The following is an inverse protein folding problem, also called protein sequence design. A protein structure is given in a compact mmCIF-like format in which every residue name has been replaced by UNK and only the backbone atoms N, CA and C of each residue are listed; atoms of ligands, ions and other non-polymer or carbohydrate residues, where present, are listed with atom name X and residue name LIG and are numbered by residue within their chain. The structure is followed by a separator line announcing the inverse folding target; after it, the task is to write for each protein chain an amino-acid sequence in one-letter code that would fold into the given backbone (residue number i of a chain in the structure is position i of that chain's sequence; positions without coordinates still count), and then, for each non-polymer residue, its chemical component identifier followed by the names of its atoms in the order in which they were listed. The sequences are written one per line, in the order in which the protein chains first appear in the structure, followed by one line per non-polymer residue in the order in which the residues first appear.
data_IF_703279135486
#
_entry.id   IF_703279135486
#
_cell.length_a   1.000
_cell.length_b   1.000
_cell.length_c   1.000
_cell.angle_alpha   90.00
_cell.angle_beta   90.00
_cell.angle_gamma   90.00
#
_symmetry.space_group_name_H-M   'P 1'
#
loop_
_entity.id
_entity.type
_entity.pdbx_description
1 polymer ?
#
# COMPACT_ATOMS: atom_id res chain seq x y z
N UNK A 1 5.13 -13.21 24.67
CA UNK A 1 4.32 -14.82 24.73
C UNK A 1 3.87 -15.69 23.57
N UNK A 2 2.94 -14.85 22.26
CA UNK A 2 2.50 -15.63 21.60
C UNK A 2 3.38 -16.27 20.54
N UNK A 3 4.98 -16.22 20.55
CA UNK A 3 5.85 -16.92 19.51
C UNK A 3 5.98 -18.02 20.72
N UNK A 4 6.01 -18.12 22.35
CA UNK A 4 6.37 -18.95 23.21
C UNK A 4 4.69 -20.10 22.49
N UNK A 5 4.03 -19.51 23.20
CA UNK A 5 3.02 -20.49 22.89
C UNK A 5 2.97 -20.94 21.52
N UNK A 6 3.39 -20.78 20.20
CA UNK A 6 3.74 -21.07 19.59
C UNK A 6 4.48 -21.95 18.75
N UNK A 7 5.19 -22.08 19.93
CA UNK A 7 6.52 -23.00 20.00
C UNK A 7 6.31 -23.97 20.74
N UNK A 8 5.23 -24.43 21.57
CA UNK A 8 4.67 -25.23 23.02
C UNK A 8 6.19 -25.28 23.79
N UNK A 9 6.80 -23.90 24.10
CA UNK A 9 7.52 -23.53 24.95
C UNK A 9 8.52 -23.93 24.80
N UNK A 10 9.33 -24.41 23.52
CA UNK A 10 10.56 -24.22 23.13
C UNK A 10 11.37 -23.02 22.85
N UNK A 11 12.34 -22.74 23.67
CA UNK A 11 12.64 -21.19 23.54
C UNK A 11 13.51 -21.02 21.88
N UNK A 12 13.98 -22.27 21.59
CA UNK A 12 15.17 -22.20 20.45
C UNK A 12 14.04 -21.57 18.84
N UNK A 13 13.16 -22.69 19.00
CA UNK A 13 11.90 -22.82 18.38
C UNK A 13 11.14 -21.23 17.66
N UNK A 14 11.10 -20.52 19.28
CA UNK A 14 10.15 -19.31 19.41
C UNK A 14 10.96 -18.51 18.74
N UNK A 15 12.61 -17.81 19.25
CA UNK A 15 13.32 -17.61 18.76
C UNK A 15 14.18 -17.17 17.18
N UNK A 16 13.58 -18.81 16.63
CA UNK A 16 13.76 -18.78 15.03
C UNK A 16 12.63 -18.00 14.39
N UNK A 17 11.28 -18.43 14.95
CA UNK A 17 9.90 -18.16 14.22
C UNK A 17 10.02 -16.51 14.68
N UNK A 18 10.61 -16.05 15.75
CA UNK A 18 10.92 -14.63 15.61
C UNK A 18 11.48 -13.39 14.52
N UNK A 19 12.75 -14.45 14.43
CA UNK A 19 13.66 -13.70 13.26
C UNK A 19 12.96 -13.75 12.28
N UNK A 20 12.37 -15.15 12.04
CA UNK A 20 11.35 -15.20 10.70
C UNK A 20 10.80 -14.28 10.31
N UNK A 21 10.10 -14.40 11.41
CA UNK A 21 8.72 -13.49 10.99
C UNK A 21 9.13 -11.87 10.92
N UNK A 22 10.36 -11.45 11.03
CA UNK A 22 10.95 -9.93 11.07
C UNK A 22 11.57 -10.16 9.37
N UNK A 23 12.12 -11.29 9.25
CA UNK A 23 12.62 -11.17 7.69
C UNK A 23 11.24 -11.71 6.95
N UNK A 24 10.41 -11.81 7.39
CA UNK A 24 8.83 -11.55 6.39
C UNK A 24 8.66 -10.56 6.31
N UNK A 25 8.23 -9.86 7.05
CA UNK A 25 7.88 -8.31 7.54
C UNK A 25 8.88 -7.67 6.53
N UNK A 26 9.96 -7.63 6.67
CA UNK A 26 11.29 -6.59 5.85
C UNK A 26 10.84 -7.08 4.37
N UNK A 27 10.63 -8.34 3.86
CA UNK A 27 10.60 -8.92 1.85
C UNK A 27 9.13 -8.03 2.16
N UNK A 28 7.91 -8.02 2.64
CA UNK A 28 6.73 -7.98 2.70
C UNK A 28 6.96 -5.83 2.30
N UNK A 29 7.48 -5.62 3.27
CA UNK A 29 7.67 -4.33 3.43
C UNK A 29 8.74 -3.44 2.10
N UNK A 30 9.04 -4.28 1.86
CA UNK A 30 10.34 -3.90 0.51
C UNK A 30 8.96 -3.67 -0.56
N UNK A 31 8.29 -5.00 -0.66
CA UNK A 31 6.87 -4.95 -1.98
C UNK A 31 6.18 -3.91 -1.99
N UNK A 32 5.60 -3.91 -0.62
CA UNK A 32 4.68 -2.84 -0.42
C UNK A 32 5.08 -1.48 -0.74
N UNK A 33 6.09 -1.12 -0.68
CA UNK A 33 7.13 0.12 -0.67
C UNK A 33 7.21 0.27 -2.03
N UNK A 34 7.65 -0.51 -2.95
CA UNK A 34 7.90 -0.91 -4.46
C UNK A 34 6.13 -0.26 -5.39
N UNK A 35 5.73 -0.87 -4.48
CA UNK A 35 3.84 -0.57 -4.79
C UNK A 35 3.46 0.72 -4.78
N UNK A 36 4.13 1.21 -3.40
CA UNK A 36 3.44 2.31 -2.99
C UNK A 36 4.21 3.58 -3.92
N UNK A 37 5.04 3.59 -4.28
CA UNK A 37 6.11 4.24 -5.52
C UNK A 37 5.53 4.30 -6.65
N UNK A 38 4.90 2.90 -7.33
CA UNK A 38 4.82 2.75 -8.49
C UNK A 38 3.23 3.30 -8.66
N UNK A 39 2.28 3.02 -7.80
CA UNK A 39 1.12 3.60 -7.44
C UNK A 39 0.94 5.57 -7.56
N UNK A 40 1.86 5.87 -6.97
CA UNK A 40 1.72 7.08 -6.60
C UNK A 40 2.26 8.01 -7.87
N UNK A 41 3.56 7.17 -8.32
CA UNK A 41 3.53 7.86 -9.34
C UNK A 41 2.65 7.90 -10.73
N UNK A 42 1.88 6.42 -10.78
CA UNK A 42 0.95 6.43 -11.95
C UNK A 42 -0.08 7.73 -11.84
N UNK A 43 -0.40 7.73 -10.52
CA UNK A 43 -1.60 8.41 -10.16
C UNK A 43 -1.01 9.97 -10.70
N UNK A 44 0.10 10.12 -10.31
CA UNK A 44 0.93 11.75 -10.22
C UNK A 44 0.57 11.97 -11.85
N UNK A 45 1.09 10.94 -12.68
CA UNK A 45 1.00 11.24 -14.28
C UNK A 45 -0.34 11.46 -14.77
N UNK A 46 -1.02 10.81 -13.91
CA UNK A 46 -2.30 10.94 -14.70
C UNK A 46 -3.41 12.39 -14.56
N UNK A 47 -2.81 12.75 -13.48
CA UNK A 47 -3.36 14.10 -13.29
C UNK A 47 -2.90 14.99 -12.94
N UNK A 48 -1.08 15.36 -13.23
CA UNK A 48 -0.60 16.50 -13.99
C UNK A 48 -0.97 17.25 -15.60
N UNK A 49 -1.34 16.34 -16.53
CA UNK A 49 -1.96 16.97 -17.46
C UNK A 49 -3.00 17.16 -17.31
N UNK A 50 -4.23 17.36 -16.20
CA UNK A 50 -5.11 18.07 -16.48
C UNK A 50 -5.51 19.04 -15.68
N UNK A 51 -4.62 18.75 -13.99
CA UNK A 51 -4.90 19.28 -13.16
C UNK A 51 -3.13 20.46 -12.76
N UNK A 52 -2.41 19.99 -13.79
CA UNK A 52 -1.17 20.85 -13.63
C UNK A 52 -0.24 19.98 -12.86
N UNK A 53 1.16 20.50 -13.33
CA UNK A 53 1.96 20.27 -12.48
C UNK A 53 2.40 20.36 -11.07
N UNK A 54 1.76 21.13 -10.22
CA UNK A 54 1.67 21.23 -8.34
C UNK A 54 0.39 20.87 -8.65
N UNK A 55 -0.29 20.33 -8.92
CA UNK A 55 -2.09 19.80 -9.06
C UNK A 55 -2.27 19.39 -6.75
N UNK A 56 -1.22 18.61 -6.00
CA UNK A 56 -1.06 18.36 -5.11
C UNK A 56 -1.17 19.40 -4.29
N UNK A 57 -0.47 20.36 -4.55
CA UNK A 57 -0.48 21.89 -3.90
C UNK A 57 -1.78 22.19 -4.08
N UNK A 58 -2.19 22.40 -5.32
CA UNK A 58 -3.34 23.41 -5.72
C UNK A 58 -4.48 22.79 -5.25
N UNK A 59 -4.55 21.93 -5.45
CA UNK A 59 -6.11 20.78 -4.62
C UNK A 59 -6.68 21.04 -3.44
N UNK A 60 -5.91 21.24 -2.41
CA UNK A 60 -6.09 22.02 -0.84
C UNK A 60 -5.76 23.75 -0.90
N UNK A 61 -5.35 24.46 -2.25
CA UNK A 61 -6.13 25.47 -1.37
C UNK A 61 -7.45 26.04 -1.95
N UNK A 62 -8.03 27.55 -1.54
CA UNK A 62 -8.99 27.75 -1.34
C UNK A 62 -9.62 27.45 -3.22
N UNK A 63 -11.24 26.69 -3.39
CA UNK A 63 -11.28 26.36 -4.63
C UNK A 63 -10.70 25.34 -5.15
N UNK A 64 -9.73 24.54 -4.27
CA UNK A 64 -9.17 23.04 -4.79
C UNK A 64 -10.19 22.38 -4.89
N UNK A 65 -9.64 21.17 -5.19
CA UNK A 65 -10.32 20.53 -5.84
C UNK A 65 -11.01 19.08 -4.41
N UNK A 66 -9.92 19.60 -3.37
CA UNK A 66 -9.89 19.05 -1.90
C UNK A 66 -11.26 19.61 -0.99
N UNK A 67 -11.30 21.28 -1.44
CA UNK A 67 -11.94 22.38 -0.45
C UNK A 67 -12.79 21.45 0.05
N UNK A 68 -13.94 20.47 -0.37
CA UNK A 68 -15.34 20.47 0.20
C UNK A 68 -15.29 19.59 1.34
N UNK A 69 -15.63 20.34 2.32
CA UNK A 69 -15.63 19.45 3.83
C UNK A 69 -15.43 18.15 4.00
N UNK A 70 -16.06 17.29 2.91
CA UNK A 70 -16.09 15.72 3.10
C UNK A 70 -14.53 15.16 2.89
N UNK A 71 -13.93 15.92 2.45
CA UNK A 71 -12.70 15.44 2.43
C UNK A 71 -11.47 15.98 3.03
N UNK A 72 -12.02 16.45 4.03
CA UNK A 72 -10.94 17.12 4.74
C UNK A 72 -9.90 16.93 5.88
N UNK A 73 -10.11 15.42 5.71
CA UNK A 73 -9.15 14.49 6.03
C UNK A 73 -7.96 14.60 5.07
N UNK A 74 -7.84 14.18 3.87
CA UNK A 74 -6.91 14.21 2.99
C UNK A 74 -6.59 15.75 2.89
N UNK A 75 -7.17 16.86 2.77
CA UNK A 75 -6.89 18.54 2.31
C UNK A 75 -5.64 18.29 3.72
N UNK A 76 -6.36 18.28 5.04
CA UNK A 76 -5.31 18.16 6.34
C UNK A 76 -3.42 17.73 6.13
N UNK A 77 -4.00 16.31 5.64
CA UNK A 77 -2.52 15.69 5.28
C UNK A 77 -1.71 16.34 4.56
N UNK A 78 -2.48 16.98 2.98
CA UNK A 78 -1.76 17.23 2.42
C UNK A 78 -1.51 18.89 2.89
N UNK A 79 -1.76 19.71 3.18
CA UNK A 79 -2.01 20.96 3.69
C UNK A 79 -0.71 20.82 4.81
N UNK A 80 -0.62 19.97 5.84
CA UNK A 80 0.57 19.74 6.72
C UNK A 80 1.90 19.79 6.09
N UNK A 81 1.61 18.90 5.09
CA UNK A 81 3.13 17.86 4.85
C UNK A 81 3.63 19.36 3.79
N UNK A 82 2.76 19.98 3.07
CA UNK A 82 2.82 21.07 1.92
C UNK A 82 3.44 22.58 2.86
N UNK A 83 3.18 22.71 4.24
CA UNK A 83 3.37 23.82 4.99
C UNK A 83 4.80 23.48 5.19
N UNK A 84 4.68 22.35 6.34
CA UNK A 84 6.01 21.68 6.26
C UNK A 84 7.35 22.08 5.21
N UNK A 85 7.23 21.56 4.01
CA UNK A 85 8.47 21.95 3.09
C UNK A 85 8.52 23.05 2.46
N UNK A 86 7.05 23.94 2.88
CA UNK A 86 7.36 25.26 2.46
C UNK A 86 8.33 26.25 3.72
N UNK A 87 8.15 26.01 4.68
CA UNK A 87 8.99 26.76 5.78
C UNK A 87 10.23 25.95 5.92
N UNK A 88 10.43 24.99 5.43
CA UNK A 88 11.88 24.71 5.04
C UNK A 88 12.51 25.15 4.10
N UNK A 89 12.01 25.81 2.79
CA UNK A 89 12.40 26.59 1.85
C UNK A 89 12.59 25.36 1.18
N UNK A 90 12.57 24.21 1.24
CA UNK A 90 12.57 23.19 0.56
C UNK A 90 11.43 21.94 -0.46
N UNK A 91 10.32 23.32 -0.67
CA UNK A 91 9.23 22.68 -1.48
C UNK A 91 9.58 21.66 -2.77
N UNK A 92 9.17 21.27 -3.72
CA UNK A 92 9.18 20.60 -4.79
C UNK A 92 8.08 19.72 -5.18
N UNK A 93 7.35 19.74 -6.22
CA UNK A 93 5.91 18.74 -6.26
C UNK A 93 6.67 17.04 -6.05
N UNK A 94 7.64 17.08 -6.55
CA UNK A 94 8.01 15.40 -6.13
C UNK A 94 8.37 15.20 -4.66
N UNK A 95 8.92 16.30 -4.08
CA UNK A 95 8.98 16.10 -2.64
C UNK A 95 7.72 15.94 -1.96
N UNK A 96 6.55 16.48 -1.73
CA UNK A 96 5.34 16.62 -1.47
C UNK A 96 4.21 15.04 -1.93
N UNK A 97 5.30 15.09 -3.36
CA UNK A 97 3.95 13.74 -3.38
C UNK A 97 5.05 12.37 -2.42
N UNK A 98 6.06 12.87 -2.57
CA UNK A 98 7.19 11.55 -1.58
C UNK A 98 6.75 11.91 -0.57
N UNK A 99 6.08 13.33 0.12
CA UNK A 99 5.71 12.99 2.08
C UNK A 99 4.30 12.35 2.53
N UNK A 100 3.28 11.85 1.07
CA UNK A 100 1.98 11.09 1.21
C UNK A 100 2.42 10.04 1.47
N UNK A 101 1.71 9.65 2.85
CA UNK A 101 1.37 8.03 3.43
C UNK A 101 0.37 6.95 2.34
N UNK A 102 0.86 5.98 1.98
CA UNK A 102 -0.23 5.25 1.11
C UNK A 102 -1.18 5.67 1.80
N UNK A 103 -2.26 6.11 2.89
CA UNK A 103 -3.28 6.39 2.88
C UNK A 103 -3.67 7.54 1.89
N UNK A 104 -3.44 7.84 1.30
CA UNK A 104 -3.45 9.63 0.62
C UNK A 104 -3.74 8.63 -0.72
N UNK A 105 -2.72 7.84 -1.56
CA UNK A 105 -2.93 7.42 -2.39
C UNK A 105 -4.36 6.32 -2.67
N UNK A 106 -4.79 5.44 -1.64
CA UNK A 106 -5.29 5.03 -1.43
C UNK A 106 -6.93 5.41 -1.85
N UNK A 107 -7.19 6.64 -0.53
CA UNK A 107 -7.97 7.79 -0.94
C UNK A 107 -8.44 8.30 -2.44
N UNK A 108 -7.31 8.12 -2.80
CA UNK A 108 -7.74 8.76 -4.46
C UNK A 108 -8.80 7.70 -5.46
N UNK A 109 -9.08 6.63 -4.53
CA UNK A 109 -9.80 5.91 -5.43
C UNK A 109 -11.63 5.76 -4.87
N UNK A 110 -11.43 6.28 -3.38
CA UNK A 110 -13.05 6.62 -3.33
C UNK A 110 -13.57 7.46 -3.97
N UNK A 111 -15.08 7.48 -3.46
CA UNK A 111 -15.94 7.89 -4.68
C UNK A 111 -16.04 9.28 -4.86
N UNK A 112 -16.00 9.75 -3.49
CA UNK A 112 -15.28 11.62 -3.95
C UNK A 112 -14.26 11.75 -3.91
N UNK A 113 -13.11 11.09 -3.74
CA UNK A 113 -11.61 12.08 -4.43
C UNK A 113 -12.06 11.48 -6.14
N UNK A 114 -12.51 10.45 -6.30
CA UNK A 114 -12.54 9.82 -7.82
C UNK A 114 -13.01 10.66 -8.54
N UNK A 115 -14.27 11.18 -8.04
CA UNK A 115 -15.30 11.53 -8.94
C UNK A 115 -14.15 13.23 -9.37
N UNK A 116 -13.73 14.10 -8.09
CA UNK A 116 -12.90 15.57 -8.55
C UNK A 116 -11.58 15.52 -9.42
N UNK A 117 -11.28 14.04 -8.93
CA UNK A 117 -9.94 14.15 -9.75
C UNK A 117 -10.64 13.16 -11.34
N UNK A 118 -11.33 14.00 -11.91
CA UNK A 118 -12.12 13.46 -13.32
C UNK A 118 -12.43 11.96 -13.83
N UNK A 119 -12.78 11.32 -12.38
CA UNK A 119 -12.55 9.65 -13.22
C UNK A 119 -11.58 9.27 -13.69
N UNK A 120 -10.59 9.76 -13.85
CA UNK A 120 -9.20 9.40 -14.71
C UNK A 120 -8.40 7.53 -13.87
N UNK A 121 -8.64 7.36 -12.89
CA UNK A 121 -7.50 7.27 -11.99
C UNK A 121 -7.57 5.70 -12.42
N UNK A 122 -8.36 4.98 -12.88
CA UNK A 122 -8.82 3.60 -12.83
C UNK A 122 -7.48 3.68 -14.59
N UNK A 123 -7.22 4.58 -14.77
CA UNK A 123 -6.47 4.35 -16.08
C UNK A 123 -4.47 3.77 -15.55
N UNK A 124 -4.82 4.15 -14.48
CA UNK A 124 -3.15 3.48 -13.38
C UNK A 124 -3.21 2.04 -13.72
N UNK A 125 -4.67 1.31 -13.95
CA UNK A 125 -4.28 -0.18 -14.27
C UNK A 125 -4.98 -0.54 -15.55
N UNK A 126 -4.13 -0.13 -16.74
CA UNK A 126 -4.41 -0.86 -18.17
C UNK A 126 -4.49 -2.19 -18.22
N UNK A 127 -4.42 -3.26 -17.17
CA UNK A 127 -4.38 -4.59 -17.61
C UNK A 127 -5.27 -5.23 -16.25
N UNK A 128 -6.25 -4.32 -15.84
CA UNK A 128 -7.29 -4.98 -15.00
C UNK A 128 -8.25 -5.64 -15.99
N UNK A 129 -9.00 -6.42 -15.08
CA UNK A 129 -10.15 -7.29 -15.95
C UNK A 129 -11.24 -6.87 -16.12
N UNK A 130 -11.62 -6.60 -17.42
CA UNK A 130 -13.03 -6.19 -17.57
C UNK A 130 -14.31 -6.34 -16.94
N UNK A 131 -15.24 -5.72 -16.07
CA UNK A 131 -15.95 -5.57 -15.43
C UNK A 131 -17.41 -6.23 -15.87
N UNK A 132 -18.02 -7.79 -15.22
CA UNK A 132 -18.80 -8.26 -15.32
C UNK A 132 -19.54 -7.95 -14.54
N UNK A 133 -21.15 -9.15 -14.83
CA UNK A 133 -22.08 -9.21 -13.59
C UNK A 133 -21.83 -9.10 -12.33
N UNK A 134 -20.85 -10.44 -12.39
CA UNK A 134 -20.52 -10.82 -10.72
C UNK A 134 -19.44 -9.85 -10.25
N UNK A 135 -18.76 -9.15 -11.05
CA UNK A 135 -17.38 -8.69 -10.43
C UNK A 135 -17.38 -7.16 -11.29
N UNK A 136 -17.29 -6.06 -10.46
CA UNK A 136 -16.70 -4.42 -11.12
C UNK A 136 -15.78 -4.66 -10.72
N UNK A 137 -14.94 -4.38 -11.45
CA UNK A 137 -13.56 -3.76 -11.24
C UNK A 137 -13.14 -2.08 -11.62
N UNK A 138 -14.24 -1.75 -10.43
CA UNK A 138 -14.15 -0.19 -10.40
C UNK A 138 -13.41 0.74 -9.18
N UNK A 139 -13.67 1.90 -9.28
CA UNK A 139 -13.02 2.75 -8.23
C UNK A 139 -12.94 2.11 -7.01
N UNK A 140 -14.17 1.07 -6.52
CA UNK A 140 -14.40 1.23 -5.04
C UNK A 140 -14.03 -0.17 -5.08
N UNK A 141 -13.74 -1.02 -6.14
CA UNK A 141 -13.06 -2.18 -6.17
C UNK A 141 -11.39 -2.29 -5.85
N UNK A 142 -11.38 -1.34 -6.73
CA UNK A 142 -9.55 -0.87 -6.49
C UNK A 142 -9.22 0.03 -4.93
N UNK A 143 -9.78 0.55 -4.65
CA UNK A 143 -10.20 1.33 -3.01
C UNK A 143 -10.22 0.18 -2.34
N UNK A 144 -11.04 -0.96 -2.32
CA UNK A 144 -11.11 -2.22 -1.54
C UNK A 144 -9.73 -3.12 -1.46
N UNK A 145 -8.72 -3.41 -2.33
CA UNK A 145 -7.44 -3.74 -2.80
C UNK A 145 -6.54 -2.94 -2.30
N UNK A 146 -6.10 -1.88 -2.22
CA UNK A 146 -5.49 -1.04 -1.70
C UNK A 146 -5.72 -1.03 -0.23
N UNK A 147 -6.70 -0.64 0.25
CA UNK A 147 -7.36 -1.12 1.43
C UNK A 147 -6.63 -2.56 2.39
N UNK A 148 -6.81 -3.19 1.49
CA UNK A 148 -5.91 -4.27 2.42
C UNK A 148 -4.52 -4.00 2.17
N UNK A 149 -3.92 -3.95 1.35
CA UNK A 149 -2.27 -3.47 0.96
C UNK A 149 -1.82 -2.54 2.21
N UNK A 150 -2.88 -1.18 2.39
CA UNK A 150 -2.87 -0.39 3.52
C UNK A 150 -2.39 -0.72 5.03
N UNK A 151 -3.75 -1.80 5.35
CA UNK A 151 -3.87 -2.61 6.26
C UNK A 151 -2.46 -3.73 6.81
N UNK A 152 -2.03 -4.25 5.72
CA UNK A 152 -0.56 -5.22 5.61
C UNK A 152 0.35 -4.03 5.98
N UNK A 153 0.57 -3.02 5.56
CA UNK A 153 1.80 -2.28 5.88
C UNK A 153 1.50 -1.47 6.89
N UNK A 154 0.63 -1.02 7.47
CA UNK A 154 0.17 -0.77 8.99
C UNK A 154 0.38 -1.59 10.45
N UNK A 155 0.09 -2.94 9.96
CA UNK A 155 0.32 -4.02 10.74
C UNK A 155 2.07 -4.36 10.53
N UNK A 156 2.97 -4.05 9.43
CA UNK A 156 4.02 -4.08 9.87
C UNK A 156 5.17 -3.19 10.16
N UNK A 157 4.20 -1.84 9.93
CA UNK A 157 4.99 -0.65 11.19
C UNK A 157 4.69 -0.50 12.22
N UNK A 158 3.37 -1.27 12.67
CA UNK A 158 3.28 -1.57 14.13
C UNK A 158 3.72 -2.58 14.43
N UNK A 159 4.45 -3.53 14.16
CA UNK A 159 5.49 -4.54 14.66
C UNK A 159 4.68 -6.00 15.07
N UNK A 160 3.82 -6.21 14.28
CA UNK A 160 2.69 -6.72 14.53
C UNK A 160 3.43 -7.90 13.82
N UNK A 161 2.92 -9.64 14.91
CA UNK A 161 3.78 -10.85 14.12
C UNK A 161 2.32 -10.90 12.83
N UNK A 162 3.01 -11.30 11.37
CA UNK A 162 2.48 -11.65 10.61
C UNK A 162 2.30 -13.31 10.39
N UNK A 163 3.48 -14.04 10.80
CA UNK A 163 3.23 -15.43 10.16
C UNK A 163 2.64 -15.98 11.17
N UNK A 164 1.19 -15.80 11.60
CA UNK A 164 0.19 -16.70 12.61
C UNK A 164 -1.12 -16.04 11.74
N UNK A 165 -1.92 -16.96 11.74
CA UNK A 165 -3.57 -16.97 12.16
C UNK A 165 -3.57 -16.01 12.44
N UNK A 166 -4.50 -15.11 12.32
CA UNK A 166 -5.10 -13.68 13.08
C UNK A 166 -5.94 -14.07 14.21
N UNK A 167 -5.79 -13.61 14.70
CA UNK A 167 -6.08 -13.75 17.08
C UNK A 167 -5.36 -14.74 17.15
N UNK A 168 -4.35 -15.88 16.70
CA UNK A 168 -4.42 -17.28 17.23
C UNK A 168 -2.58 -17.15 17.42
N UNK A 169 -2.00 -17.87 18.24
CA UNK A 169 -0.80 -18.11 18.25
C UNK A 169 -0.52 -19.50 17.40
N UNK A 170 -1.01 -19.87 16.49
CA UNK A 170 -1.22 -20.54 15.39
C UNK A 170 -0.22 -20.35 14.44
N UNK A 171 1.10 -21.10 13.83
CA UNK A 171 1.85 -20.65 12.84
C UNK A 171 1.12 -20.58 11.38
N UNK A 172 1.03 -19.69 10.90
CA UNK A 172 0.01 -19.44 9.68
C UNK A 172 0.47 -18.81 8.71
N UNK A 173 0.56 -18.68 7.70
CA UNK A 173 1.55 -17.92 6.63
C UNK A 173 0.74 -17.85 5.05
N UNK A 174 -0.46 -18.31 5.29
CA UNK A 174 -1.60 -18.39 4.33
C UNK A 174 -2.02 -16.65 3.89
N UNK A 175 -2.18 -16.20 5.06
CA UNK A 175 -3.17 -14.88 5.00
C UNK A 175 -1.61 -13.75 3.87
N UNK A 176 -0.53 -14.13 4.17
CA UNK A 176 0.97 -13.14 3.83
C UNK A 176 0.79 -13.41 2.37
N UNK A 177 1.03 -15.09 2.32
CA UNK A 177 1.08 -15.16 0.59
C UNK A 177 -0.30 -14.88 -0.13
N UNK A 178 -1.03 -14.74 0.34
CA UNK A 178 -2.48 -14.18 -0.20
C UNK A 178 -2.24 -13.20 -0.76
N UNK A 179 -1.99 -12.04 0.16
CA UNK A 179 -1.63 -10.54 0.51
C UNK A 179 -0.37 -9.81 -0.94
N UNK A 180 0.98 -11.33 -0.42
CA UNK A 180 1.50 -11.02 -1.51
C UNK A 180 1.14 -11.27 -3.03
N UNK A 181 0.10 -12.33 -3.11
CA UNK A 181 -0.17 -12.17 -4.43
C UNK A 181 -1.17 -11.22 -5.18
N UNK A 182 -1.77 -10.93 -4.08
CA UNK A 182 -2.70 -9.47 -4.57
C UNK A 182 -1.70 -8.37 -5.13
N UNK A 183 -0.84 -7.74 -4.34
CA UNK A 183 -0.02 -7.14 -4.74
C UNK A 183 0.79 -7.50 -6.39
N UNK A 184 1.17 -8.79 -6.21
CA UNK A 184 1.80 -8.98 -7.42
C UNK A 184 0.44 -8.63 -8.50
N UNK A 185 -0.56 -9.19 -8.66
CA UNK A 185 -1.74 -8.76 -9.21
C UNK A 185 -1.90 -7.51 -9.69
N UNK A 186 -2.26 -6.37 -8.39
CA UNK A 186 -2.16 -4.97 -8.49
C UNK A 186 -0.68 -4.51 -9.66
N UNK A 187 -0.04 -5.28 -9.30
CA UNK A 187 1.57 -4.85 -10.45
C UNK A 187 1.16 -5.52 -11.52
N UNK A 188 0.56 -6.28 -11.61
CA UNK A 188 0.25 -7.00 -13.63
C UNK A 188 -0.78 -5.66 -14.11
N UNK A 189 -1.72 -5.66 -13.06
CA UNK A 189 -2.72 -4.72 -13.46
C UNK A 189 -2.26 -3.35 -14.11
N UNK A 190 -1.30 -2.69 -13.35
CA UNK A 190 -0.46 -1.60 -13.98
C UNK A 190 0.22 -1.88 -14.93
N UNK A 191 0.26 -2.66 -15.72
CA UNK A 191 1.38 -3.11 -16.84
C UNK A 191 3.25 -2.80 -16.29
N UNK A 192 3.24 -3.53 -14.95
CA UNK A 192 5.06 -3.16 -14.52
C UNK A 192 4.63 -5.19 -14.59
N UNK A 193 5.99 -5.68 -14.71
CA UNK A 193 6.86 -6.65 -14.40
C UNK A 193 7.32 -6.86 -12.95
N UNK A 194 6.91 -7.29 -12.36
CA UNK A 194 7.23 -7.39 -11.03
C UNK A 194 8.40 -8.30 -10.71
N UNK A 195 8.54 -9.30 -11.33
CA UNK A 195 9.38 -10.28 -10.67
C UNK A 195 11.04 -9.61 -11.33
N UNK A 196 11.04 -8.62 -12.40
CA UNK A 196 11.95 -7.98 -12.94
C UNK A 196 12.32 -7.01 -11.94
N UNK A 197 11.15 -6.20 -11.96
CA UNK A 197 11.50 -5.15 -11.11
C UNK A 197 11.95 -5.17 -9.66
N UNK A 198 11.34 -6.13 -9.20
CA UNK A 198 11.80 -7.09 -7.71
C UNK A 198 12.88 -8.33 -7.90
N UNK A 199 13.74 -8.39 -8.68
CA UNK A 199 14.74 -9.21 -8.71
C UNK A 199 15.85 -9.12 -8.06
N UNK A 200 15.80 -10.12 -6.90
CA UNK A 200 16.89 -10.53 -6.04
C UNK A 200 16.18 -9.36 -4.65
N UNK A 201 14.93 -9.01 -4.92
CA UNK A 201 14.73 -8.04 -3.30
C UNK A 201 13.17 -8.93 -3.04
N UNK A 202 13.02 -10.25 -3.56
CA UNK A 202 11.57 -10.87 -3.53
C UNK A 202 12.09 -12.14 -2.93
N UNK A 203 11.78 -12.52 -1.75
CA UNK A 203 12.65 -13.38 -1.09
C UNK A 203 11.08 -14.20 -0.16
N UNK A 204 10.06 -13.72 -0.23
CA UNK A 204 8.60 -13.76 0.50
C UNK A 204 8.46 -15.41 0.85
N UNK A 205 8.33 -16.45 -0.65
CA UNK A 205 7.80 -17.52 -0.64
C UNK A 205 9.06 -18.39 0.23
N UNK A 206 10.13 -18.13 -0.11
CA UNK A 206 11.14 -18.97 0.88
C UNK A 206 11.22 -19.00 1.75
N UNK A 207 11.35 -17.52 2.74
CA UNK A 207 10.51 -17.12 4.10
C UNK A 207 9.44 -17.88 4.75
N UNK A 208 8.23 -17.75 4.33
CA UNK A 208 6.93 -18.47 4.87
C UNK A 208 7.24 -20.25 4.57
N UNK A 209 7.98 -20.82 3.56
CA UNK A 209 8.45 -22.02 3.26
C UNK A 209 9.46 -22.12 4.58
N UNK A 210 10.33 -21.68 5.14
CA UNK A 210 11.33 -21.95 6.38
C UNK A 210 10.26 -21.49 7.58
N UNK A 211 9.50 -20.69 7.63
CA UNK A 211 7.99 -20.88 8.43
C UNK A 211 7.46 -21.97 9.00
N UNK A 212 6.78 -22.52 7.84
CA UNK A 212 5.47 -23.42 8.00
C UNK A 212 6.54 -24.41 8.13
N UNK A 213 8.04 -25.10 8.03
CA UNK A 213 8.69 -25.66 8.70
C UNK A 213 8.92 -25.44 10.07
N UNK A 214 9.15 -24.71 10.68
CA UNK A 214 8.26 -24.80 12.33
C UNK A 214 7.37 -25.19 12.91
N UNK A 215 6.31 -25.30 11.94
CA UNK A 215 4.97 -26.05 12.65
C UNK A 215 4.85 -27.25 13.28
#
# INVERSE_FOLDING_TARGET
QRYKDAANGDTRKAMALYRYNLRLSQEMFTIVSCFEVALRNAIDSLLVPTLGENWLKDSVQDNGIFSNGRMNETRKIIEKAYNRLNRQGIYSHSKLIAEMEFGVWKYMYSSLQYRVTGQCLLRAFPNKPRSSAAIQYNNTYIFNELDKVNSLRNRIAHHEPICFRLHASEIDTSYIVNEYQKIQTLFSWMGIDSRSMLYGLDHVQSVCSKINALK
#
